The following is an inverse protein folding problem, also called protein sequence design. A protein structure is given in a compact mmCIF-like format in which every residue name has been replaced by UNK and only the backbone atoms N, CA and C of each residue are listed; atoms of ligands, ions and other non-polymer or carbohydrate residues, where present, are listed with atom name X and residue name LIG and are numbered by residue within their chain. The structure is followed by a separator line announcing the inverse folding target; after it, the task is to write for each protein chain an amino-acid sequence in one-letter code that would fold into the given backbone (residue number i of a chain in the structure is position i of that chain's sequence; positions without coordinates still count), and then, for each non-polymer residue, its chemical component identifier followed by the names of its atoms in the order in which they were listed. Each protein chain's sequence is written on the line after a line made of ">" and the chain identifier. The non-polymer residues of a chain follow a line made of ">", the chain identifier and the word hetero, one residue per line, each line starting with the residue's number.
data_IF_220629811614
#
_entry.id   IF_220629811614
#
_cell.length_a   1.000
_cell.length_b   1.000
_cell.length_c   1.000
_cell.angle_alpha   90.00
_cell.angle_beta   90.00
_cell.angle_gamma   90.00
#
_symmetry.space_group_name_H-M   'P 1'
#
loop_
_entity.id
_entity.type
_entity.pdbx_description
1 polymer ?
#
# COMPACT_ATOMS: atom_id res chain seq x y z
N UNK A 1 -0.66 8.66 17.08
CA UNK A 1 -0.90 9.41 16.09
C UNK A 1 -1.75 8.30 15.40
N UNK A 2 -3.29 8.70 14.74
CA UNK A 2 -3.81 7.14 13.83
C UNK A 2 -3.31 7.49 12.75
N UNK A 3 -3.30 6.35 11.84
CA UNK A 3 -3.29 6.34 10.58
C UNK A 3 -4.62 6.94 10.03
N UNK A 4 -5.47 6.49 10.36
CA UNK A 4 -6.69 7.24 10.32
C UNK A 4 -7.19 8.64 9.24
N UNK A 5 -7.49 8.53 7.89
CA UNK A 5 -7.19 9.54 7.42
C UNK A 5 -7.54 9.45 5.66
N UNK A 6 -7.98 10.18 4.88
CA UNK A 6 -7.62 10.17 2.90
C UNK A 6 -6.29 10.68 2.82
N UNK A 7 -5.60 10.28 1.64
CA UNK A 7 -4.39 10.19 1.61
C UNK A 7 -4.68 10.35 -0.42
N UNK A 8 -3.83 11.22 -0.66
CA UNK A 8 -3.69 10.87 -2.63
C UNK A 8 -2.45 10.71 -2.77
N UNK A 9 -1.98 10.05 -3.70
CA UNK A 9 -0.85 10.27 -4.17
C UNK A 9 -0.41 11.29 -4.82
N UNK A 10 0.79 12.02 -4.43
CA UNK A 10 1.51 12.88 -4.51
C UNK A 10 2.68 12.37 -5.74
N UNK A 11 3.42 11.71 -5.00
CA UNK A 11 4.47 10.97 -6.29
C UNK A 11 4.77 9.59 -6.07
N UNK A 12 5.43 8.71 -6.85
CA UNK A 12 5.74 7.46 -6.85
C UNK A 12 7.12 7.01 -7.90
N UNK A 13 7.74 6.34 -7.64
CA UNK A 13 9.16 5.88 -7.86
C UNK A 13 9.23 3.97 -8.36
N UNK A 14 9.54 4.05 -9.50
CA UNK A 14 10.08 2.43 -9.30
C UNK A 14 8.37 1.59 -9.83
N UNK A 15 6.99 2.59 -9.90
CA UNK A 15 5.95 1.91 -10.47
C UNK A 15 5.75 0.64 -11.15
N UNK A 16 6.52 0.98 -12.70
CA UNK A 16 6.54 0.77 -14.44
C UNK A 16 7.17 -1.12 -13.97
N UNK A 17 8.58 -0.48 -13.36
CA UNK A 17 9.16 -2.00 -12.90
C UNK A 17 8.34 -2.75 -12.29
N UNK A 18 8.15 -2.45 -10.80
CA UNK A 18 7.33 -2.97 -10.04
C UNK A 18 6.32 -3.57 -10.24
N UNK A 19 5.15 -3.05 -10.90
CA UNK A 19 4.18 -3.51 -11.25
C UNK A 19 4.48 -4.58 -12.12
N UNK A 20 5.11 -4.79 -13.33
CA UNK A 20 5.52 -5.12 -14.53
C UNK A 20 6.42 -6.46 -13.59
N UNK A 21 6.96 -6.56 -12.72
CA UNK A 21 7.28 -7.35 -11.99
C UNK A 21 6.44 -8.60 -11.02
N UNK A 22 5.74 -7.81 -10.48
CA UNK A 22 4.12 -8.34 -9.86
C UNK A 22 3.39 -9.05 -11.00
N UNK A 23 3.49 -8.99 -12.39
CA UNK A 23 3.02 -9.36 -13.45
C UNK A 23 1.55 -8.43 -14.00
N UNK A 24 1.42 -7.41 -13.64
CA UNK A 24 0.57 -6.63 -13.64
C UNK A 24 0.46 -6.59 -15.68
N UNK A 25 0.02 -6.47 -16.47
CA UNK A 25 -0.20 -6.07 -17.94
C UNK A 25 0.35 -4.65 -17.76
N UNK A 26 1.47 -4.51 -18.96
CA UNK A 26 1.82 -3.32 -18.96
C UNK A 26 0.58 -1.94 -19.47
N UNK A 27 -0.34 -2.43 -20.13
CA UNK A 27 -2.07 -1.27 -20.27
C UNK A 27 -1.99 -0.86 -19.09
N UNK A 28 -2.32 -2.10 -18.13
CA UNK A 28 -2.39 -1.25 -16.57
C UNK A 28 -1.67 -0.45 -15.73
N UNK A 29 -0.37 -0.81 -16.05
CA UNK A 29 0.70 -0.49 -15.70
C UNK A 29 0.80 1.29 -16.33
N UNK A 30 0.59 1.40 -17.72
CA UNK A 30 0.50 2.67 -18.10
C UNK A 30 -0.83 3.45 -17.83
N UNK A 31 -1.77 2.44 -17.79
CA UNK A 31 -3.33 3.45 -16.87
C UNK A 31 -2.65 3.90 -15.15
N UNK A 32 -2.34 3.32 -15.17
CA UNK A 32 -2.38 3.37 -13.46
C UNK A 32 -1.34 4.19 -13.41
N UNK A 33 0.08 4.59 -14.11
CA UNK A 33 1.09 5.76 -13.70
C UNK A 33 0.50 7.01 -13.35
N UNK A 34 -0.30 7.67 -14.15
CA UNK A 34 -0.70 8.98 -13.78
C UNK A 34 -2.03 9.08 -13.54
N UNK A 35 -2.76 8.26 -12.77
CA UNK A 35 -3.72 7.92 -12.05
C UNK A 35 -3.14 8.51 -10.76
N UNK A 36 -3.95 9.67 -9.89
CA UNK A 36 -3.60 9.90 -8.81
C UNK A 36 -4.51 8.98 -7.90
N UNK A 37 -4.03 7.69 -7.16
CA UNK A 37 -4.56 6.85 -6.25
C UNK A 37 -5.04 7.99 -4.78
N UNK A 38 -6.02 7.61 -4.71
CA UNK A 38 -7.25 8.04 -3.06
C UNK A 38 -6.56 6.53 -1.77
N UNK A 39 -5.95 6.74 -1.18
CA UNK A 39 -6.05 6.07 -0.10
C UNK A 39 -6.63 5.98 0.99
N UNK A 40 -8.28 5.73 1.71
CA UNK A 40 -8.24 5.80 3.09
C UNK A 40 -8.23 4.73 3.81
N UNK A 41 -7.48 5.03 5.25
CA UNK A 41 -7.28 4.18 6.39
C UNK A 41 -7.91 4.79 7.09
N UNK A 42 -8.79 3.59 7.67
CA UNK A 42 -9.33 3.18 8.74
C UNK A 42 -8.75 2.64 10.01
N UNK A 43 -8.37 2.73 11.38
CA UNK A 43 -7.65 2.59 11.91
C UNK A 43 -8.50 1.90 13.16
N UNK A 44 -9.38 0.70 14.04
CA UNK A 44 -9.59 0.89 14.78
C UNK A 44 -8.98 -0.18 15.82
N UNK A 45 -8.08 0.29 16.87
CA UNK A 45 -7.24 -0.17 17.58
C UNK A 45 -6.70 -1.30 16.44
N UNK A 46 -6.23 -2.40 16.94
CA UNK A 46 -5.49 -3.41 16.47
C UNK A 46 -5.92 -3.40 14.42
N UNK A 47 -7.11 -2.93 14.35
CA UNK A 47 -7.78 -3.63 13.25
C UNK A 47 -7.69 -2.60 12.05
N UNK A 48 -7.73 -2.66 11.08
CA UNK A 48 -6.59 -1.59 9.74
C UNK A 48 -7.67 -1.94 8.65
N UNK A 49 -8.63 -1.08 7.86
CA UNK A 49 -9.61 -0.82 7.27
C UNK A 49 -8.54 -0.04 5.77
N UNK A 50 -8.28 -0.43 4.46
CA UNK A 50 -7.42 0.04 3.78
C UNK A 50 -8.46 0.18 2.41
N UNK A 51 -9.07 1.29 1.86
CA UNK A 51 -9.40 1.64 0.79
C UNK A 51 -8.50 1.99 0.08
N UNK A 52 -8.27 1.45 -1.69
CA UNK A 52 -7.11 2.43 -2.19
C UNK A 52 -8.00 2.35 -3.48
N UNK A 53 -8.79 3.48 -3.89
CA UNK A 53 -9.18 4.01 -5.02
C UNK A 53 -8.42 4.52 -5.96
N UNK A 54 -8.07 3.94 -7.33
CA UNK A 54 -7.36 4.22 -8.02
C UNK A 54 -8.06 4.05 -9.57
N UNK A 55 -8.47 5.42 -9.69
CA UNK A 55 -9.43 5.58 -11.36
C UNK A 55 -10.89 4.84 -11.21
N UNK A 56 -10.87 4.43 -11.88
CA UNK A 56 -12.47 3.29 -12.02
C UNK A 56 -12.03 1.92 -11.03
N UNK A 57 -11.11 1.58 -10.35
CA UNK A 57 -10.88 0.90 -9.72
C UNK A 57 -10.82 1.05 -8.14
N UNK A 58 -11.42 -0.27 -7.18
CA UNK A 58 -11.15 0.54 -5.82
C UNK A 58 -11.05 -1.56 -5.59
N UNK A 59 -9.86 -0.96 -4.30
CA UNK A 59 -9.24 -1.93 -3.11
C UNK A 59 -9.68 -1.92 -2.07
N UNK A 60 -10.38 -2.88 -1.23
CA UNK A 60 -10.86 -2.75 0.20
C UNK A 60 -9.87 -4.18 0.26
N UNK A 61 -8.64 -3.82 1.60
CA UNK A 61 -8.12 -4.66 2.05
C UNK A 61 -8.19 -4.39 4.02
N UNK A 62 -8.66 -5.55 4.50
CA UNK A 62 -8.25 -5.32 5.82
C UNK A 62 -7.54 -6.31 6.87
N UNK A 63 -6.74 -6.23 7.55
CA UNK A 63 -5.87 -6.61 8.62
C UNK A 63 -5.94 -6.09 9.96
N UNK A 64 -5.20 -7.28 10.61
CA UNK A 64 -5.24 -6.77 11.96
C UNK A 64 -3.76 -6.64 12.38
N UNK A 65 -3.12 -6.42 12.80
CA UNK A 65 -1.85 -6.24 13.89
C UNK A 65 -1.57 -7.03 14.27
N UNK A 66 -0.46 -8.20 14.08
CA UNK A 66 -0.01 -9.23 14.46
C UNK A 66 -0.75 -10.41 14.18
N UNK A 67 -1.66 -10.40 13.16
CA UNK A 67 -2.26 -11.23 12.70
C UNK A 67 -2.29 -11.88 11.38
N UNK A 68 -2.03 -12.80 11.11
CA UNK A 68 -1.73 -13.34 9.55
C UNK A 68 -3.33 -12.52 8.34
N UNK A 69 -3.23 -12.05 7.82
CA UNK A 69 -4.78 -11.44 7.01
C UNK A 69 -4.48 -11.81 5.27
N UNK A 70 -5.44 -11.93 4.02
CA UNK A 70 -5.63 -11.56 3.31
C UNK A 70 -5.39 -10.42 2.46
N UNK A 71 -4.42 -10.36 1.86
CA UNK A 71 -4.51 -8.89 0.95
C UNK A 71 -4.50 -9.41 -0.38
N UNK A 72 -5.66 -8.45 -1.34
CA UNK A 72 -5.76 -8.55 -2.53
C UNK A 72 -4.67 -7.29 -3.55
N UNK A 73 -4.14 -8.11 -3.97
CA UNK A 73 -3.29 -7.39 -4.45
C UNK A 73 -3.58 -6.35 -5.71
N UNK A 74 -2.65 -5.35 -6.68
CA UNK A 74 -3.44 -4.44 -7.84
C UNK A 74 -3.54 -5.70 -9.07
N UNK A 75 -2.79 -7.03 -9.17
CA UNK A 75 -2.91 -8.01 -9.41
C UNK A 75 -4.09 -8.50 -9.95
N UNK A 76 -5.26 -8.58 -8.52
CA UNK A 76 -6.14 -9.50 -8.23
C UNK A 76 -5.58 -10.65 -7.76
N UNK A 77 -4.46 -10.89 -7.47
CA UNK A 77 -3.67 -12.30 -6.27
C UNK A 77 -3.76 -11.78 -4.88
N UNK A 78 -4.51 -12.70 -4.37
CA UNK A 78 -4.92 -12.92 -2.79
C UNK A 78 -3.59 -13.31 -2.18
N UNK A 79 -2.50 -12.52 -1.55
CA UNK A 79 -1.67 -12.96 -0.53
C UNK A 79 -1.64 -13.27 0.59
N UNK A 80 -0.88 -14.05 1.96
CA UNK A 80 -0.93 -13.97 3.28
C UNK A 80 -0.22 -13.19 3.67
N UNK A 81 -0.14 -12.00 4.30
CA UNK A 81 0.46 -11.23 5.01
C UNK A 81 0.43 -11.14 7.05
N UNK A 82 1.40 -10.53 7.09
CA UNK A 82 1.62 -10.69 8.52
C UNK A 82 1.76 -8.58 8.64
N UNK A 83 1.05 -7.68 8.95
CA UNK A 83 1.04 -6.58 9.56
C UNK A 83 1.61 -6.41 11.07
N UNK A 84 3.05 -5.83 10.87
CA UNK A 84 3.65 -5.75 12.33
C UNK A 84 3.29 -4.10 12.61
N UNK A 85 2.89 -3.43 13.94
CA UNK A 85 3.55 -2.08 13.86
C UNK A 85 4.67 -1.88 14.81
N UNK A 86 5.58 -0.80 13.78
CA UNK A 86 6.79 -0.45 14.73
C UNK A 86 6.73 0.79 15.28
N UNK A 87 6.78 1.18 16.47
CA UNK A 87 6.73 2.01 17.24
C UNK A 87 5.14 2.76 17.05
N UNK A 88 4.95 4.24 17.01
CA UNK A 88 3.77 4.50 16.99
C UNK A 88 3.05 5.40 15.32
N UNK A 89 4.13 4.89 14.57
CA UNK A 89 3.74 5.41 13.01
C UNK A 89 4.34 4.72 11.93
N UNK A 90 4.41 3.70 12.33
CA UNK A 90 5.72 2.51 11.40
C UNK A 90 4.95 1.33 11.12
N UNK A 91 4.37 1.05 10.00
CA UNK A 91 3.90 -0.89 9.41
C UNK A 91 4.87 -1.10 9.09
N UNK A 92 5.12 -2.28 9.36
CA UNK A 92 5.97 -3.17 8.60
C UNK A 92 4.91 -4.40 8.05
N UNK A 93 4.58 -5.04 7.04
CA UNK A 93 3.74 -5.85 6.57
C UNK A 93 4.79 -7.13 5.58
N UNK A 94 4.79 -8.08 6.40
CA UNK A 94 5.64 -9.29 5.47
C UNK A 94 4.29 -10.21 4.77
N UNK A 95 5.24 -9.92 3.10
CA UNK A 95 4.38 -10.61 2.06
C UNK A 95 5.48 -12.14 1.62
N UNK A 96 4.98 -13.40 1.37
CA UNK A 96 5.75 -14.13 0.75
C UNK A 96 6.92 -13.70 -0.07
N UNK A 97 8.12 -13.43 0.22
CA UNK A 97 9.43 -12.53 -0.95
C UNK A 97 8.79 -11.16 -1.07
N UNK A 98 8.21 -10.25 0.04
CA UNK A 98 8.26 -8.68 -0.63
C UNK A 98 7.45 -8.28 0.82
N UNK A 99 8.47 -7.26 1.19
CA UNK A 99 8.47 -6.23 2.35
C UNK A 99 7.67 -4.97 2.00
N UNK A 100 6.55 -4.81 2.67
CA UNK A 100 5.98 -3.65 2.38
C UNK A 100 6.04 -2.75 3.77
N UNK A 101 6.86 -1.16 3.66
CA UNK A 101 6.95 -0.33 5.03
C UNK A 101 6.04 0.93 4.86
N UNK A 102 5.44 0.82 5.90
CA UNK A 102 4.17 2.77 5.43
C UNK A 102 4.39 3.46 6.68
N UNK A 103 5.12 4.08 6.57
CA UNK A 103 5.46 5.15 7.66
C UNK A 103 4.98 6.63 7.71
N UNK A 104 4.40 6.40 8.37
CA UNK A 104 3.13 8.26 8.60
C UNK A 104 4.28 9.56 9.38
N UNK A 105 4.33 10.30 9.05
CA UNK A 105 4.97 11.99 9.33
C UNK A 105 4.45 12.51 9.08
N UNK A 106 3.21 13.23 10.31
CA UNK A 106 2.75 14.15 9.95
C UNK A 106 1.12 13.81 9.37
N UNK A 107 1.05 14.39 8.17
CA UNK A 107 -0.08 14.60 7.60
C UNK A 107 0.61 13.44 6.08
N UNK A 108 1.84 13.41 5.76
CA UNK A 108 2.29 12.51 4.95
C UNK A 108 2.48 10.83 5.43
N UNK A 109 2.16 10.30 4.40
CA UNK A 109 2.72 8.77 4.39
C UNK A 109 3.60 8.43 3.58
N UNK A 110 4.44 7.48 3.64
CA UNK A 110 5.60 7.31 2.97
C UNK A 110 5.41 5.61 2.51
N UNK A 111 4.79 5.19 1.57
CA UNK A 111 5.12 3.56 1.75
C UNK A 111 5.55 3.12 0.53
N UNK A 112 6.76 2.22 0.81
CA UNK A 112 8.03 1.70 0.60
C UNK A 112 8.20 -0.08 0.43
N UNK A 113 8.06 -0.28 -0.92
CA UNK A 113 7.50 -1.98 -0.88
C UNK A 113 8.89 -2.53 -1.82
N UNK A 114 8.57 -3.51 -1.41
CA UNK A 114 10.58 -4.07 -1.34
C UNK A 114 10.65 -5.37 -2.11
N UNK A 115 10.74 -6.08 -3.07
CA UNK A 115 10.96 -7.50 -3.71
C UNK A 115 12.27 -7.66 -4.28
N UNK A 116 12.91 -8.54 -3.88
CA UNK A 116 14.13 -8.92 -4.51
C UNK A 116 15.21 -7.35 -4.64
N UNK A 117 15.57 -7.30 -5.93
CA UNK A 117 16.36 -5.82 -5.55
C UNK A 117 15.30 -4.33 -5.69
N UNK A 118 14.16 -4.96 -6.01
CA UNK A 118 13.47 -4.15 -6.60
C UNK A 118 12.66 -3.51 -5.60
N UNK A 119 12.69 -1.70 -5.24
CA UNK A 119 12.25 -0.87 -4.38
C UNK A 119 10.89 0.10 -4.93
N UNK A 120 9.49 0.16 -4.52
CA UNK A 120 8.57 0.96 -5.23
C UNK A 120 8.64 1.75 -4.23
N UNK A 121 8.72 2.93 -4.24
CA UNK A 121 8.08 4.09 -3.16
C UNK A 121 6.94 4.81 -3.74
N UNK A 122 6.19 5.19 -2.81
CA UNK A 122 4.79 6.29 -2.76
C UNK A 122 4.65 6.88 -1.50
N UNK A 123 4.51 8.10 -2.11
CA UNK A 123 4.53 9.62 -1.28
C UNK A 123 2.68 9.63 -1.29
N UNK A 124 2.13 9.82 -0.52
CA UNK A 124 0.94 9.96 -0.56
C UNK A 124 0.42 11.40 0.73
N UNK A 125 -0.15 12.00 0.52
CA UNK A 125 -0.34 13.61 1.21
C UNK A 125 -2.06 13.14 2.06
N UNK A 126 -2.37 14.15 3.18
CA UNK A 126 -3.62 13.53 3.71
C UNK A 126 -4.24 15.08 2.95
N UNK A 127 -5.89 14.36 2.34
CA UNK A 127 -6.51 15.32 2.18
C UNK A 127 -7.60 15.90 2.86
#
# INVERSE_FOLDING_TARGET
>A
MSFTGKYELQSHENFEAFMKALGLPDEQIQKGKDIKSVSEIVQDGKKFKVTVTTGTKVLHNEFTIGEECEMEMLTGEKVKAVVQMEGDNKLVANLKGLKSVTELHGDTIINTLTMGDLAYKRISKRI
#
